data_IF_186870997494
#
_entry.id   IF_186870997494
#
_cell.length_a   1.000
_cell.length_b   1.000
_cell.length_c   1.000
_cell.angle_alpha   90.00
_cell.angle_beta   90.00
_cell.angle_gamma   90.00
#
_symmetry.space_group_name_H-M   'P 1'
#
loop_
_entity.id
_entity.type
_entity.pdbx_description
1 polymer ?
#
# COMPACT_ATOMS: atom_id res chain seq x y z
N UNK A 1 -27.70 -22.94 58.64
CA UNK A 1 -27.79 -23.16 56.74
C UNK A 1 -28.43 -21.62 56.33
N UNK A 2 -27.16 -20.88 56.73
CA UNK A 2 -27.34 -19.28 56.30
C UNK A 2 -26.55 -18.99 55.43
N UNK A 3 -24.79 -19.94 55.74
CA UNK A 3 -23.60 -19.07 55.49
C UNK A 3 -23.41 -19.93 53.87
N UNK A 4 -24.28 -20.77 53.35
CA UNK A 4 -23.48 -21.26 51.90
C UNK A 4 -24.26 -20.48 50.71
N UNK A 5 -25.50 -19.84 50.70
CA UNK A 5 -26.28 -19.46 49.69
C UNK A 5 -25.77 -17.70 49.48
N UNK A 6 -25.06 -17.22 50.25
CA UNK A 6 -24.01 -15.86 49.75
C UNK A 6 -23.23 -16.28 49.08
N UNK A 7 -22.28 -17.15 49.37
CA UNK A 7 -20.65 -17.48 49.11
C UNK A 7 -21.46 -17.29 46.89
N UNK A 8 -22.17 -18.51 46.92
CA UNK A 8 -22.47 -18.87 45.06
C UNK A 8 -23.46 -17.60 44.72
N UNK A 9 -24.21 -16.72 45.23
CA UNK A 9 -24.69 -15.14 44.84
C UNK A 9 -23.55 -14.23 44.12
N UNK A 10 -22.37 -14.21 45.32
CA UNK A 10 -20.71 -13.36 44.51
C UNK A 10 -20.24 -13.92 43.43
N UNK A 11 -20.22 -15.32 43.50
CA UNK A 11 -19.53 -15.83 42.31
C UNK A 11 -20.03 -15.76 40.87
N UNK A 12 -21.63 -15.50 40.84
CA UNK A 12 -22.57 -15.47 39.83
C UNK A 12 -22.78 -13.56 39.35
N UNK A 13 -22.35 -12.67 39.84
CA UNK A 13 -22.14 -11.33 40.09
C UNK A 13 -21.10 -10.57 40.22
N UNK A 14 -20.08 -11.91 39.60
CA UNK A 14 -18.34 -11.47 39.31
C UNK A 14 -18.50 -11.88 38.00
N UNK A 15 -19.11 -12.93 37.43
CA UNK A 15 -19.46 -12.84 36.11
C UNK A 15 -20.13 -12.11 35.46
N UNK A 16 -20.99 -11.39 35.68
CA UNK A 16 -21.46 -10.25 34.97
C UNK A 16 -20.71 -8.74 34.68
N UNK A 17 -19.79 -8.97 35.21
CA UNK A 17 -19.05 -7.61 35.12
C UNK A 17 -17.94 -7.81 34.53
N UNK A 18 -17.21 -9.34 34.17
CA UNK A 18 -16.04 -9.34 33.28
C UNK A 18 -16.07 -9.63 31.87
N UNK A 19 -17.49 -9.09 31.48
CA UNK A 19 -17.41 -9.27 29.82
C UNK A 19 -17.30 -8.10 29.24
N UNK A 20 -16.52 -7.23 29.77
CA UNK A 20 -16.15 -6.33 28.76
C UNK A 20 -14.67 -6.10 28.39
N UNK A 21 -13.84 -7.18 27.94
CA UNK A 21 -12.95 -7.22 27.03
C UNK A 21 -13.26 -5.52 26.22
N UNK A 22 -11.90 -4.78 26.39
CA UNK A 22 -12.00 -4.48 25.11
C UNK A 22 -11.86 -4.66 24.23
N UNK A 23 -13.56 -4.09 22.93
CA UNK A 23 -13.21 -4.86 21.59
C UNK A 23 -12.24 -5.45 20.92
N UNK A 24 -11.77 -6.45 20.92
CA UNK A 24 -10.68 -7.47 20.13
C UNK A 24 -10.61 -6.23 19.33
N UNK A 25 -9.16 -5.82 19.18
CA UNK A 25 -9.31 -4.62 17.74
C UNK A 25 -9.13 -5.41 16.76
N UNK A 26 -10.44 -4.97 15.60
CA UNK A 26 -10.34 -6.02 14.45
C UNK A 26 -9.12 -6.67 13.58
N UNK A 27 -8.98 -7.38 12.97
CA UNK A 27 -8.21 -8.07 12.14
C UNK A 27 -7.55 -7.78 11.64
N UNK A 28 -5.92 -7.49 12.56
CA UNK A 28 -4.57 -6.87 11.99
C UNK A 28 -4.49 -7.39 10.78
N UNK A 29 -4.53 -6.69 9.73
CA UNK A 29 -4.09 -6.96 8.25
C UNK A 29 -2.59 -7.79 8.42
N UNK A 30 -2.37 -8.76 8.20
CA UNK A 30 -1.62 -9.58 8.26
C UNK A 30 0.45 -8.98 7.83
N UNK A 31 0.48 -8.71 9.41
CA UNK A 31 2.14 -8.41 9.52
C UNK A 31 2.84 -9.37 8.80
N UNK A 32 4.11 -8.30 8.01
CA UNK A 32 5.10 -9.12 7.09
C UNK A 32 5.91 -10.29 8.22
N UNK A 33 6.02 -11.62 7.57
CA UNK A 33 6.23 -12.55 8.86
C UNK A 33 7.48 -13.00 9.80
N UNK A 34 7.76 -11.15 10.20
CA UNK A 34 9.03 -11.22 11.27
C UNK A 34 9.41 -10.17 11.54
N UNK A 35 8.16 -9.39 12.30
CA UNK A 35 8.34 -8.37 13.25
C UNK A 35 8.52 -8.68 14.60
N UNK A 36 9.23 -8.43 15.35
CA UNK A 36 9.54 -8.07 17.00
C UNK A 36 9.31 -6.58 16.80
N UNK A 37 9.13 -5.57 15.49
CA UNK A 37 8.82 -4.43 15.84
C UNK A 37 7.54 -3.92 16.02
N UNK A 38 7.15 -2.89 17.07
CA UNK A 38 6.50 -2.32 17.32
C UNK A 38 5.72 -1.22 16.45
N UNK A 39 6.94 -0.42 16.08
CA UNK A 39 6.92 0.66 15.12
C UNK A 39 8.03 1.31 14.15
N UNK A 40 7.45 1.72 13.45
CA UNK A 40 8.41 2.09 11.51
C UNK A 40 8.70 3.07 11.41
N UNK A 41 9.78 3.45 11.33
CA UNK A 41 10.30 4.88 10.95
C UNK A 41 11.04 4.40 10.01
N UNK A 42 11.21 6.13 9.06
CA UNK A 42 11.73 6.39 7.65
C UNK A 42 12.83 7.35 7.89
N UNK A 43 13.57 7.18 6.83
CA UNK A 43 15.04 7.92 6.93
C UNK A 43 14.31 9.84 6.50
N UNK A 44 14.75 10.40 7.01
CA UNK A 44 14.78 12.18 7.21
C UNK A 44 13.65 12.91 8.07
N UNK A 45 12.82 11.77 8.51
CA UNK A 45 11.95 12.51 9.61
C UNK A 45 11.47 11.46 10.86
N UNK A 46 10.97 11.86 11.88
CA UNK A 46 11.04 11.51 13.24
C UNK A 46 9.82 10.86 13.31
N UNK A 47 8.88 10.50 11.94
CA UNK A 47 6.94 10.20 12.48
C UNK A 47 7.33 8.69 12.34
N UNK A 48 6.77 8.10 13.26
CA UNK A 48 6.18 6.76 13.24
C UNK A 48 5.05 6.42 12.89
N UNK A 49 5.44 5.26 12.17
CA UNK A 49 4.17 4.14 11.54
C UNK A 49 4.27 3.51 12.30
N UNK A 50 2.73 3.21 12.64
CA UNK A 50 2.52 1.73 13.79
C UNK A 50 2.15 0.39 12.69
N UNK A 51 1.95 0.90 11.21
CA UNK A 51 1.67 -0.56 10.26
C UNK A 51 2.60 -0.66 9.30
N UNK A 52 2.73 -1.76 9.20
CA UNK A 52 3.73 -1.44 7.81
C UNK A 52 3.48 -3.09 6.51
N UNK A 53 3.19 -2.70 5.34
CA UNK A 53 2.96 -3.68 4.68
C UNK A 53 4.44 -4.35 3.65
N UNK A 54 4.31 -5.06 3.13
CA UNK A 54 5.14 -5.19 1.46
C UNK A 54 4.59 -6.46 0.78
N UNK A 55 4.12 -5.97 -0.52
CA UNK A 55 4.02 -6.56 -1.47
C UNK A 55 4.67 -6.92 -2.71
N UNK A 56 5.44 -8.41 -2.42
CA UNK A 56 6.81 -8.55 -3.77
C UNK A 56 5.78 -9.42 -5.08
N UNK A 57 6.41 -9.25 -5.92
CA UNK A 57 5.94 -9.69 -7.18
C UNK A 57 7.20 -10.28 -7.93
N UNK A 58 8.47 -10.41 -7.15
CA UNK A 58 9.62 -11.03 -7.60
C UNK A 58 9.38 -12.23 -7.92
N UNK A 59 8.95 -12.76 -7.28
CA UNK A 59 9.23 -14.86 -6.80
C UNK A 59 7.78 -15.35 -7.13
N UNK A 60 6.96 -14.89 -7.92
CA UNK A 60 5.70 -15.36 -7.91
C UNK A 60 5.35 -16.22 -9.20
N UNK A 61 6.70 -17.05 -9.50
CA UNK A 61 6.47 -17.98 -11.05
C UNK A 61 5.10 -18.71 -11.07
N UNK A 62 4.95 -19.15 -9.93
CA UNK A 62 3.42 -20.05 -9.91
C UNK A 62 2.30 -19.41 -10.43
N UNK A 63 2.72 -18.22 -10.38
CA UNK A 63 0.83 -17.43 -10.64
C UNK A 63 1.17 -16.85 -11.82
N UNK A 64 2.42 -16.76 -12.30
CA UNK A 64 3.21 -16.17 -13.75
C UNK A 64 2.44 -16.74 -14.73
N UNK A 65 1.75 -16.21 -15.66
CA UNK A 65 0.83 -16.70 -17.04
C UNK A 65 1.56 -15.82 -18.33
N UNK A 66 1.40 -16.19 -19.44
CA UNK A 66 1.65 -15.53 -20.95
C UNK A 66 0.24 -14.08 -20.60
N UNK A 67 0.60 -13.15 -21.34
CA UNK A 67 0.21 -12.04 -21.74
C UNK A 67 -1.24 -12.43 -21.88
N UNK A 68 -2.50 -12.22 -20.96
CA UNK A 68 -3.82 -11.94 -21.46
C UNK A 68 -4.03 -11.13 -22.86
N UNK A 69 -5.30 -12.15 -23.18
CA UNK A 69 -5.75 -11.22 -24.78
C UNK A 69 -6.02 -10.08 -23.82
N UNK A 70 -5.35 -8.89 -25.07
CA UNK A 70 -6.33 -7.56 -25.03
C UNK A 70 -7.74 -7.46 -25.21
N UNK A 71 -8.19 -6.30 -24.05
CA UNK A 71 -9.24 -5.90 -24.09
C UNK A 71 -10.19 -5.47 -25.52
N UNK A 72 -11.36 -5.79 -25.90
CA UNK A 72 -11.89 -5.32 -27.06
C UNK A 72 -13.15 -4.34 -26.90
N UNK A 73 -13.71 -3.92 -27.95
CA UNK A 73 -14.70 -3.03 -27.60
C UNK A 73 -15.96 -4.24 -26.50
N UNK A 74 -15.88 -5.09 -27.44
CA UNK A 74 -17.38 -6.23 -26.41
C UNK A 74 -17.01 -6.03 -25.16
N UNK A 75 -16.18 -5.69 -24.37
CA UNK A 75 -15.92 -5.73 -22.90
C UNK A 75 -16.18 -4.73 -22.44
N UNK A 76 -17.28 -3.73 -23.13
CA UNK A 76 -17.22 -2.32 -22.89
C UNK A 76 -18.42 -2.30 -21.19
N UNK A 77 -18.18 -3.44 -20.17
CA UNK A 77 -18.89 -3.51 -18.83
C UNK A 77 -17.72 -3.53 -17.56
N UNK A 78 -16.53 -3.61 -18.04
CA UNK A 78 -15.70 -3.89 -17.06
C UNK A 78 -15.82 -5.20 -16.22
N UNK A 79 -16.22 -6.31 -16.65
CA UNK A 79 -16.71 -7.57 -16.05
C UNK A 79 -15.74 -8.70 -15.65
N UNK A 80 -14.34 -8.46 -16.90
CA UNK A 80 -13.63 -9.38 -17.01
C UNK A 80 -13.10 -9.94 -15.55
N UNK A 81 -12.72 -11.35 -15.50
CA UNK A 81 -12.38 -11.71 -14.08
C UNK A 81 -10.51 -11.58 -14.15
N UNK A 82 -10.23 -11.48 -12.44
CA UNK A 82 -8.43 -11.49 -12.46
C UNK A 82 -8.10 -12.45 -13.46
N UNK A 83 -7.25 -12.30 -13.94
CA UNK A 83 -6.46 -13.24 -14.19
C UNK A 83 -5.34 -14.03 -13.58
N UNK A 84 -5.17 -14.28 -12.19
CA UNK A 84 -4.52 -15.09 -11.83
C UNK A 84 -5.33 -15.12 -9.88
N UNK A 85 -4.69 -16.49 -9.91
CA UNK A 85 -5.67 -16.94 -8.12
C UNK A 85 -4.74 -15.57 -6.79
N UNK A 86 -3.88 -15.64 -7.38
CA UNK A 86 -2.60 -14.56 -6.38
C UNK A 86 -3.90 -13.79 -6.01
N UNK A 87 -4.30 -12.98 -6.86
CA UNK A 87 -5.18 -11.47 -6.52
C UNK A 87 -6.58 -11.37 -5.84
N UNK A 88 -6.68 -13.46 -5.38
CA UNK A 88 -7.88 -13.46 -4.60
C UNK A 88 -7.38 -13.93 -3.26
N UNK A 89 -6.39 -13.61 -2.73
CA UNK A 89 -5.48 -14.27 -1.40
C UNK A 89 -5.05 -13.44 -0.62
N UNK A 90 -4.98 -13.67 0.52
CA UNK A 90 -4.07 -13.07 1.25
C UNK A 90 -2.25 -13.66 1.02
N UNK A 91 -1.34 -12.90 0.83
CA UNK A 91 -1.98 -11.22 1.58
C UNK A 91 -1.75 -10.01 0.49
N UNK A 92 -2.42 -10.46 -0.41
CA UNK A 92 -2.59 -9.43 -1.55
C UNK A 92 -3.81 -8.87 -1.30
N UNK A 93 -5.02 -9.85 -0.95
CA UNK A 93 -6.51 -9.61 -1.48
C UNK A 93 -6.50 -8.76 0.53
N UNK A 94 -5.63 -9.04 0.85
CA UNK A 94 -5.94 -8.27 2.52
C UNK A 94 -5.36 -6.65 2.22
N UNK A 95 -4.68 -6.19 1.28
CA UNK A 95 -3.88 -4.62 1.46
C UNK A 95 -4.64 -4.62 -0.05
N UNK A 96 -5.16 -5.03 -1.19
CA UNK A 96 -5.52 -4.71 -2.57
C UNK A 96 -6.64 -5.10 -2.76
N UNK A 97 -7.91 -3.94 -3.51
CA UNK A 97 -8.62 -4.34 -4.34
C UNK A 97 -8.47 -3.83 -5.96
N UNK A 98 -8.46 -4.80 -6.82
CA UNK A 98 -8.36 -4.45 -8.53
C UNK A 98 -9.72 -3.83 -8.48
N UNK A 99 -10.07 -3.03 -9.24
CA UNK A 99 -11.29 -2.27 -9.74
C UNK A 99 -11.67 -3.02 -10.90
N UNK A 100 -13.14 -3.03 -11.25
CA UNK A 100 -13.91 -3.07 -11.72
C UNK A 100 -14.91 -2.62 -12.57
N UNK A 101 -15.56 -2.51 -13.66
CA UNK A 101 -16.64 -1.75 -14.06
C UNK A 101 -16.52 -0.09 -14.77
N UNK A 102 -17.38 0.97 -15.21
CA UNK A 102 -17.32 1.82 -15.76
C UNK A 102 -16.73 2.53 -14.62
N UNK A 103 -15.83 3.40 -15.27
CA UNK A 103 -15.10 4.31 -14.03
C UNK A 103 -16.06 6.17 -14.52
N UNK A 104 -15.30 6.44 -15.80
CA UNK A 104 -15.89 7.68 -16.18
C UNK A 104 -16.67 7.54 -17.62
N UNK A 105 -17.82 7.81 -17.83
CA UNK A 105 -18.34 7.51 -19.17
C UNK A 105 -18.21 8.75 -20.14
N UNK A 106 -18.65 9.57 -19.05
CA UNK A 106 -18.57 11.08 -19.68
C UNK A 106 -17.07 12.04 -20.62
N UNK A 107 -16.06 11.33 -20.20
CA UNK A 107 -14.81 11.82 -20.53
C UNK A 107 -14.55 11.83 -22.23
N UNK A 108 -13.84 12.25 -22.92
CA UNK A 108 -13.22 12.59 -24.01
C UNK A 108 -13.49 11.40 -25.00
N UNK A 109 -12.60 10.54 -24.25
CA UNK A 109 -12.76 9.09 -24.38
C UNK A 109 -12.78 8.25 -22.79
N UNK A 110 -13.84 7.47 -23.14
CA UNK A 110 -14.47 6.90 -21.97
C UNK A 110 -13.75 5.99 -21.08
N UNK A 111 -13.71 5.49 -19.64
CA UNK A 111 -13.11 5.02 -19.15
C UNK A 111 -13.35 3.83 -18.66
N UNK A 112 -13.21 2.35 -18.35
CA UNK A 112 -13.30 1.29 -18.18
C UNK A 112 -12.37 0.67 -17.58
N UNK A 113 -12.50 0.29 -15.95
CA UNK A 113 -11.90 -0.29 -15.59
C UNK A 113 -11.61 -2.20 -15.89
N UNK A 114 -10.54 -2.88 -15.97
CA UNK A 114 -10.47 -3.91 -16.26
C UNK A 114 -9.64 -4.79 -15.64
N UNK A 115 -9.92 -5.65 -15.26
CA UNK A 115 -9.41 -6.57 -14.29
C UNK A 115 -8.36 -7.87 -14.78
N UNK A 116 -8.68 -8.13 -16.38
CA UNK A 116 -7.90 -8.54 -16.86
C UNK A 116 -6.45 -7.61 -17.10
N UNK A 117 -6.48 -6.27 -16.83
CA UNK A 117 -5.06 -5.41 -17.02
C UNK A 117 -4.13 -5.92 -16.05
N UNK A 118 -4.45 -6.56 -15.47
CA UNK A 118 -3.47 -7.14 -14.31
C UNK A 118 -3.23 -8.07 -14.36
N UNK A 119 -1.50 -8.37 -13.99
CA UNK A 119 -1.25 -9.95 -14.45
C UNK A 119 0.28 -10.36 -13.90
N UNK A 120 0.53 -11.64 -13.38
CA UNK A 120 1.99 -11.54 -13.13
C UNK A 120 2.88 -12.45 -14.46
N UNK A 121 3.56 -11.18 -14.79
CA UNK A 121 4.54 -11.88 -16.05
C UNK A 121 5.66 -12.10 -15.48
N UNK A 122 6.93 -13.12 -16.39
CA UNK A 122 8.04 -13.47 -15.92
C UNK A 122 8.92 -11.94 -16.24
N UNK A 123 10.19 -11.88 -15.79
CA UNK A 123 11.06 -10.88 -16.63
C UNK A 123 11.63 -11.69 -17.34
N UNK A 124 11.56 -10.64 -18.86
CA UNK A 124 12.16 -11.70 -19.67
C UNK A 124 13.85 -11.32 -19.74
N UNK A 125 14.66 -10.70 -18.78
CA UNK A 125 15.64 -10.23 -18.26
C UNK A 125 16.02 -11.32 -17.09
N UNK A 126 15.29 -11.97 -16.65
CA UNK A 126 15.59 -12.67 -15.54
C UNK A 126 14.31 -13.68 -15.66
N UNK A 127 14.39 -14.92 -15.94
CA UNK A 127 13.20 -15.82 -15.92
C UNK A 127 12.75 -16.45 -14.58
N UNK A 128 13.96 -16.44 -13.84
CA UNK A 128 13.31 -16.82 -12.23
C UNK A 128 13.26 -15.73 -11.62
N UNK A 129 12.90 -14.50 -12.18
CA UNK A 129 11.98 -13.47 -11.71
C UNK A 129 10.90 -13.08 -12.15
N UNK A 130 9.37 -12.61 -11.29
CA UNK A 130 8.73 -12.31 -12.02
C UNK A 130 8.18 -10.42 -11.50
N UNK A 131 7.03 -9.90 -12.34
CA UNK A 131 6.53 -8.67 -11.80
C UNK A 131 5.48 -8.42 -12.06
N UNK A 132 4.37 -7.50 -11.12
CA UNK A 132 2.93 -7.06 -11.65
C UNK A 132 3.08 -6.48 -13.09
N UNK A 133 2.38 -7.06 -14.16
CA UNK A 133 2.14 -5.75 -15.15
C UNK A 133 0.69 -5.00 -15.03
N UNK A 134 0.82 -4.05 -14.90
CA UNK A 134 -0.29 -2.97 -15.37
C UNK A 134 -0.52 -2.86 -16.90
N UNK A 135 -1.64 -3.12 -17.46
CA UNK A 135 -1.66 -2.52 -18.87
C UNK A 135 -2.64 -1.85 -19.09
N UNK A 136 -2.73 -0.68 -19.93
CA UNK A 136 -3.54 0.21 -20.41
C UNK A 136 -3.99 -0.41 -21.83
N UNK A 137 -5.17 -0.21 -22.50
CA UNK A 137 -5.27 -0.89 -23.93
C UNK A 137 -6.41 0.30 -24.37
N UNK A 138 -5.79 1.00 -25.56
CA UNK A 138 -7.19 1.65 -26.43
C UNK A 138 -7.49 1.50 -27.54
N UNK A 139 -8.94 1.23 -27.16
CA UNK A 139 -9.78 0.07 -27.89
C UNK A 139 -10.67 1.28 -28.65
N UNK A 140 -11.61 0.75 -29.76
CA UNK A 140 -12.04 1.92 -30.90
C UNK A 140 -12.75 3.13 -29.58
N UNK A 141 -13.72 2.41 -29.10
CA UNK A 141 -14.83 3.38 -28.12
C UNK A 141 -14.31 3.69 -26.91
N UNK A 142 -13.15 3.18 -26.09
CA UNK A 142 -12.95 3.19 -24.83
C UNK A 142 -11.52 3.60 -24.52
N UNK A 143 -11.02 3.69 -23.37
CA UNK A 143 -9.55 2.97 -22.61
C UNK A 143 -9.84 2.20 -21.87
N UNK A 144 -9.51 1.01 -21.89
CA UNK A 144 -9.34 -0.05 -20.95
C UNK A 144 -8.15 0.26 -19.81
N UNK A 145 -8.66 0.54 -18.60
CA UNK A 145 -7.70 0.91 -17.13
C UNK A 145 -7.79 0.03 -16.35
N UNK A 146 -6.59 0.38 -15.55
CA UNK A 146 -6.33 -0.53 -14.74
C UNK A 146 -6.26 -0.06 -13.20
N UNK A 147 -7.04 0.25 -11.81
CA UNK A 147 -6.12 0.53 -10.82
C UNK A 147 -6.42 -0.45 -9.66
N UNK A 148 -5.46 -0.41 -9.14
CA UNK A 148 -5.20 -1.50 -7.69
C UNK A 148 -5.56 0.14 -6.71
N UNK A 149 -6.09 -0.32 -5.44
CA UNK A 149 -6.63 0.46 -4.10
C UNK A 149 -6.51 -0.54 -2.88
N UNK A 150 -5.74 0.45 -1.97
CA UNK A 150 -5.56 -0.19 -0.70
C UNK A 150 -6.84 -0.08 -0.34
N UNK A 151 -6.97 -1.43 0.80
CA UNK A 151 -8.21 -2.11 1.66
C UNK A 151 -8.17 -0.75 2.56
N UNK A 152 -7.26 -0.91 3.34
CA UNK A 152 -7.05 0.36 4.55
C UNK A 152 -6.90 1.93 3.60
N UNK A 153 -8.17 2.68 4.68
CA UNK A 153 -7.48 4.08 4.61
C UNK A 153 -6.57 4.42 5.21
N UNK A 154 -5.62 5.23 4.26
CA UNK A 154 -4.47 5.85 5.18
C UNK A 154 -4.69 7.30 5.94
N UNK A 155 -4.13 7.25 7.04
CA UNK A 155 -3.81 8.59 7.30
C UNK A 155 -2.42 8.55 7.49
N UNK A 156 -1.35 9.59 6.74
CA UNK A 156 -0.05 9.50 6.93
C UNK A 156 0.41 8.47 6.30
N UNK A 157 1.54 8.02 5.84
CA UNK A 157 2.17 6.59 4.92
C UNK A 157 3.63 7.56 4.33
N UNK A 158 4.76 6.55 4.35
CA UNK A 158 5.78 6.49 3.60
C UNK A 158 5.24 5.55 2.62
N UNK A 159 5.14 6.03 1.27
CA UNK A 159 4.55 4.84 0.11
C UNK A 159 5.44 4.88 -0.79
N UNK A 160 5.76 3.75 -1.52
CA UNK A 160 6.66 3.23 -2.43
C UNK A 160 7.07 1.82 -3.24
N UNK A 161 6.92 2.44 -4.57
CA UNK A 161 6.81 1.26 -5.41
C UNK A 161 8.50 1.31 -6.40
N UNK A 162 8.87 0.11 -6.76
CA UNK A 162 9.92 -0.20 -7.99
C UNK A 162 9.09 -0.40 -9.23
N UNK A 163 9.48 0.46 -10.14
CA UNK A 163 8.68 0.11 -11.71
C UNK A 163 9.62 0.31 -12.66
N UNK A 164 8.58 0.14 -14.17
CA UNK A 164 9.21 0.96 -14.97
C UNK A 164 8.12 0.67 -16.26
N UNK A 165 8.22 1.75 -17.16
CA UNK A 165 7.48 1.03 -18.34
C UNK A 165 7.69 0.91 -19.80
N UNK A 166 6.59 -0.15 -20.04
CA UNK A 166 7.19 -0.93 -21.16
C UNK A 166 6.48 -0.80 -22.30
N UNK A 167 7.25 -0.82 -23.62
CA UNK A 167 6.68 -0.93 -24.72
C UNK A 167 5.88 -1.75 -25.15
N UNK A 168 4.94 -1.86 -26.00
CA UNK A 168 3.98 -2.49 -26.43
C UNK A 168 4.46 -3.55 -27.80
N UNK A 169 5.91 -3.15 -28.34
CA UNK A 169 6.32 -3.91 -29.23
C UNK A 169 6.05 -3.06 -30.82
N UNK A 170 5.31 -2.35 -30.61
CA UNK A 170 4.70 -2.05 -31.99
C UNK A 170 5.27 -0.14 -31.97
N UNK A 171 5.19 -0.31 -33.73
CA UNK A 171 5.77 1.53 -34.23
C UNK A 171 7.44 1.80 -32.97
N UNK A 172 8.28 0.32 -33.38
CA UNK A 172 9.68 0.36 -33.43
C UNK A 172 10.38 0.49 -32.27
N UNK A 173 9.22 -0.39 -31.12
CA UNK A 173 9.58 -1.04 -29.55
C UNK A 173 9.41 0.57 -28.66
N UNK A 174 9.16 2.04 -29.07
CA UNK A 174 8.54 2.84 -28.46
C UNK A 174 7.49 3.00 -27.55
N UNK A 175 7.71 3.52 -26.40
CA UNK A 175 6.27 3.30 -25.45
C UNK A 175 5.30 4.70 -26.25
N UNK A 176 3.95 3.88 -26.26
CA UNK A 176 2.58 4.42 -26.77
C UNK A 176 2.70 6.01 -26.36
N UNK A 177 2.43 6.62 -26.67
CA UNK A 177 1.87 7.90 -25.78
C UNK A 177 0.53 8.50 -25.42
N UNK A 178 0.41 9.04 -24.44
CA UNK A 178 -1.23 9.09 -24.26
C UNK A 178 -1.74 8.76 -23.01
N UNK A 179 -1.01 7.90 -22.05
CA UNK A 179 -1.65 7.15 -21.32
C UNK A 179 -0.69 8.00 -19.63
N UNK A 180 -1.47 8.12 -18.65
CA UNK A 180 -0.71 8.37 -17.21
C UNK A 180 -0.53 6.96 -16.12
N UNK A 181 0.53 6.75 -15.53
CA UNK A 181 0.71 5.64 -14.55
C UNK A 181 0.34 7.46 -13.08
N UNK A 182 -0.59 6.84 -12.33
CA UNK A 182 -0.49 7.50 -10.99
C UNK A 182 -0.39 6.72 -10.02
N UNK A 183 0.49 7.07 -9.53
CA UNK A 183 0.68 6.44 -7.73
C UNK A 183 0.30 7.21 -6.49
N UNK A 184 -0.60 7.32 -5.84
CA UNK A 184 -1.15 8.62 -5.07
C UNK A 184 -2.17 8.09 -4.28
N UNK A 185 -2.46 9.11 -3.35
CA UNK A 185 -3.54 8.65 -2.38
C UNK A 185 -4.83 9.77 -2.76
N UNK A 186 -5.65 9.44 -2.50
CA UNK A 186 -6.82 9.61 -2.99
C UNK A 186 -8.27 9.45 -1.51
N UNK A 187 -8.94 10.58 -1.67
CA UNK A 187 -10.20 10.86 -1.04
C UNK A 187 -11.38 11.46 -1.28
N UNK A 188 -10.92 12.89 -1.83
CA UNK A 188 -11.64 13.82 -3.02
C UNK A 188 -10.63 14.64 -3.51
N UNK A 189 -10.96 15.48 -4.50
CA UNK A 189 -10.18 16.13 -5.48
C UNK A 189 -9.13 17.54 -4.55
N UNK A 190 -9.88 17.35 -2.96
CA UNK A 190 -9.10 18.31 -2.03
C UNK A 190 -8.14 17.81 -1.32
N UNK A 191 -7.76 16.45 -1.36
CA UNK A 191 -7.42 15.13 -0.24
C UNK A 191 -6.69 14.22 -1.00
N UNK A 192 -5.86 14.62 -2.18
CA UNK A 192 -5.42 13.93 -2.88
C UNK A 192 -3.41 14.52 -2.84
N UNK A 193 -2.63 12.98 -3.10
CA UNK A 193 -1.15 13.67 -3.45
C UNK A 193 -0.46 12.87 -4.45
N UNK A 194 -0.08 13.65 -5.27
CA UNK A 194 0.39 12.13 -6.40
C UNK A 194 1.76 12.55 -6.78
N UNK A 195 2.13 11.16 -7.20
CA UNK A 195 3.13 10.44 -7.80
C UNK A 195 2.85 10.33 -10.09
N UNK A 196 2.63 10.84 -10.80
CA UNK A 196 1.93 10.86 -11.83
C UNK A 196 3.46 10.75 -13.17
N UNK A 197 3.30 9.81 -13.92
CA UNK A 197 3.69 9.81 -15.14
C UNK A 197 3.35 9.54 -16.49
N UNK A 198 3.39 10.98 -17.51
CA UNK A 198 2.77 11.17 -18.76
C UNK A 198 3.81 10.31 -20.02
N UNK A 199 3.02 9.78 -20.51
CA UNK A 199 3.67 8.93 -21.27
C UNK A 199 4.19 9.71 -22.71
N UNK A 200 3.09 11.28 -23.03
CA UNK A 200 3.23 11.84 -24.05
C UNK A 200 4.34 12.91 -23.86
N UNK A 201 5.12 12.77 -22.22
CA UNK A 201 5.95 13.68 -21.62
C UNK A 201 7.08 12.84 -22.31
N UNK A 202 8.44 14.18 -21.45
CA UNK A 202 9.93 13.25 -22.15
C UNK A 202 10.25 12.53 -21.22
N UNK A 203 10.84 11.48 -21.67
CA UNK A 203 11.20 9.91 -21.32
C UNK A 203 11.36 10.30 -19.38
N UNK A 204 12.03 11.60 -19.02
CA UNK A 204 12.65 11.88 -18.04
C UNK A 204 11.54 12.35 -16.31
N UNK A 205 10.49 13.12 -17.65
CA UNK A 205 10.05 14.00 -16.30
C UNK A 205 8.74 12.48 -15.76
N UNK A 206 8.70 13.51 -14.54
CA UNK A 206 7.16 13.27 -13.74
C UNK A 206 7.13 14.18 -12.95
N UNK A 207 5.58 13.86 -13.40
CA UNK A 207 4.74 15.47 -12.69
C UNK A 207 4.22 14.85 -10.80
N UNK A 208 4.56 16.22 -9.73
CA UNK A 208 4.12 15.46 -8.31
C UNK A 208 3.46 16.13 -7.60
N UNK A 209 2.30 15.65 -7.19
CA UNK A 209 1.24 17.23 -6.98
C UNK A 209 0.55 16.88 -5.45
N UNK A 210 0.16 17.82 -5.06
CA UNK A 210 -0.73 17.75 -3.94
C UNK A 210 -2.16 18.71 -4.30
N UNK A 211 -3.44 17.71 -4.04
CA UNK A 211 -4.50 18.65 -4.81
C UNK A 211 -5.62 19.64 -3.32
N UNK A 212 -5.77 20.76 -3.94
CA UNK A 212 -5.78 21.47 -5.10
C UNK A 212 -4.32 22.08 -5.47
N UNK A 213 -4.05 21.74 -6.55
CA UNK A 213 -2.60 22.78 -7.21
C UNK A 213 -3.41 23.83 -8.25
N UNK A 214 -2.90 25.05 -8.02
CA UNK A 214 -3.68 26.27 -8.80
C UNK A 214 -2.95 27.00 -9.12
N UNK A 215 -2.81 28.17 -9.43
CA UNK A 215 -2.30 29.41 -8.87
C UNK A 215 -2.57 30.20 -7.66
N UNK A 216 -3.96 29.47 -7.50
CA UNK A 216 -4.08 30.12 -6.05
C UNK A 216 -3.18 29.38 -4.48
N UNK A 217 -2.62 27.85 -4.93
CA UNK A 217 -1.60 27.09 -4.36
C UNK A 217 -0.10 26.98 -5.02
N UNK A 218 0.89 27.95 -4.97
CA UNK A 218 1.93 27.75 -5.29
C UNK A 218 2.59 26.87 -4.45
N UNK A 219 3.21 25.97 -5.15
CA UNK A 219 3.94 25.05 -4.89
C UNK A 219 3.18 23.92 -4.63
N UNK A 220 2.00 23.58 -4.56
CA UNK A 220 1.60 22.42 -4.31
C UNK A 220 1.74 21.32 -5.38
N UNK A 221 2.71 21.91 -6.54
CA UNK A 221 2.85 20.58 -7.55
C UNK A 221 3.94 21.31 -8.36
N UNK A 222 4.96 20.13 -9.09
CA UNK A 222 6.32 20.46 -9.53
C UNK A 222 6.60 19.39 -10.46
N UNK A 223 6.79 19.60 -11.64
CA UNK A 223 7.89 18.74 -12.27
C UNK A 223 9.21 18.46 -12.63
N UNK A 224 9.73 17.47 -11.95
CA UNK A 224 10.83 17.14 -12.02
C UNK A 224 11.68 16.16 -12.82
N UNK A 225 12.66 15.77 -12.78
CA UNK A 225 13.70 14.90 -13.73
C UNK A 225 13.86 13.75 -12.74
N UNK A 226 13.59 12.39 -13.47
CA UNK A 226 14.32 11.71 -12.78
C UNK A 226 15.97 11.36 -12.63
N UNK A 227 16.44 11.54 -11.46
CA UNK A 227 17.78 11.17 -11.34
C UNK A 227 18.50 10.81 -11.70
N UNK A 228 19.94 10.90 -12.02
CA UNK A 228 20.97 10.16 -12.44
C UNK A 228 20.84 9.75 -14.18
N UNK A 229 20.41 10.28 -14.65
CA UNK A 229 20.29 10.35 -15.79
C UNK A 229 19.21 9.38 -16.61
N UNK A 230 18.65 8.59 -15.74
CA UNK A 230 17.44 7.45 -16.29
C UNK A 230 16.06 7.82 -16.45
N UNK A 231 15.32 7.54 -16.98
CA UNK A 231 14.51 7.46 -17.82
C UNK A 231 13.17 6.61 -16.89
N UNK A 232 11.89 6.79 -17.21
CA UNK A 232 10.85 6.24 -16.48
C UNK A 232 10.84 4.22 -16.95
N UNK A 233 11.24 4.23 -18.19
CA UNK A 233 11.70 2.98 -19.14
C UNK A 233 12.66 1.86 -18.50
N UNK A 234 13.54 2.59 -17.60
CA UNK A 234 14.10 1.81 -16.38
C UNK A 234 13.78 1.47 -14.92
N UNK A 235 14.10 0.67 -14.49
CA UNK A 235 13.80 0.45 -13.09
C UNK A 235 14.04 1.66 -12.17
N UNK A 236 13.14 1.99 -11.39
CA UNK A 236 13.66 3.51 -10.47
C UNK A 236 12.34 3.29 -9.37
N UNK A 237 13.03 3.60 -8.18
CA UNK A 237 12.34 3.58 -6.81
C UNK A 237 11.33 4.80 -6.73
N UNK A 238 10.24 4.59 -6.65
CA UNK A 238 9.48 5.91 -6.56
C UNK A 238 8.83 5.70 -4.74
N UNK A 239 8.92 7.31 -4.59
CA UNK A 239 8.62 7.32 -2.68
C UNK A 239 8.10 8.60 -2.78
N UNK A 240 6.95 8.36 -1.71
CA UNK A 240 6.47 9.51 -1.49
C UNK A 240 6.34 9.26 0.11
N UNK A 241 6.83 10.31 0.96
CA UNK A 241 6.20 10.52 2.19
C UNK A 241 5.37 11.51 2.80
N UNK A 242 4.01 11.15 3.10
CA UNK A 242 2.68 11.98 3.73
C UNK A 242 2.39 12.10 4.96
N UNK A 243 3.13 12.95 5.92
CA UNK A 243 3.07 13.44 6.69
C UNK A 243 2.23 14.23 7.24
N UNK A 244 1.69 14.52 8.59
CA UNK A 244 1.30 15.91 9.04
C UNK A 244 1.55 17.18 8.37
N UNK A 245 0.98 17.61 7.65
CA UNK A 245 1.48 19.20 6.90
C UNK A 245 2.03 18.90 6.21
N UNK A 246 3.28 17.99 5.89
CA UNK A 246 4.39 17.58 4.94
C UNK A 246 4.01 16.41 3.73
N UNK A 247 4.10 16.63 2.78
CA UNK A 247 4.85 15.73 1.54
C UNK A 247 6.12 16.16 1.09
N UNK A 248 6.43 14.69 0.85
CA UNK A 248 8.06 14.96 0.32
C UNK A 248 7.84 13.41 -0.87
N UNK A 249 9.02 13.73 -1.89
CA UNK A 249 8.85 12.95 -2.55
C UNK A 249 10.01 12.34 -3.25
N UNK A 250 10.70 11.33 -3.15
CA UNK A 250 12.01 10.90 -3.90
C UNK A 250 12.25 9.88 -5.04
N UNK A 251 13.24 9.70 -5.47
CA UNK A 251 13.60 8.94 -6.51
C UNK A 251 14.60 8.41 -6.38
N UNK A 252 15.03 7.05 -6.55
CA UNK A 252 16.23 6.21 -6.07
C UNK A 252 16.66 7.20 -4.63
N UNK A 253 16.13 6.65 -3.80
CA UNK A 253 16.37 7.56 -2.64
C UNK A 253 17.06 9.24 -2.55
N UNK A 254 17.09 9.46 -3.94
CA UNK A 254 16.98 11.25 -3.97
C UNK A 254 15.79 12.24 -3.92
N UNK A 255 16.04 13.32 -2.85
CA UNK A 255 14.65 14.11 -2.96
C UNK A 255 14.77 14.50 -3.94
N UNK A 256 13.19 14.68 -4.54
CA UNK A 256 12.92 15.18 -5.66
C UNK A 256 12.14 16.53 -5.20
N UNK A 257 11.53 16.59 -4.33
CA UNK A 257 10.31 17.86 -3.84
C UNK A 257 9.84 17.34 -2.35
N UNK A 258 9.44 19.07 -2.20
CA UNK A 258 9.19 18.56 -1.03
C UNK A 258 7.49 19.71 -0.95
N UNK A 259 6.47 19.44 -0.09
CA UNK A 259 5.78 20.82 0.02
C UNK A 259 4.91 20.76 1.06
N UNK A 260 4.42 21.77 2.05
CA UNK A 260 3.14 22.13 3.01
C UNK A 260 2.16 22.89 2.31
N UNK A 261 1.72 22.87 0.93
CA UNK A 261 0.87 22.94 0.23
C UNK A 261 -0.21 21.95 -0.18
N UNK A 262 -1.56 22.64 0.18
CA UNK A 262 -2.82 21.51 -0.23
C UNK A 262 -2.42 20.19 1.03
N UNK A 263 -1.50 19.38 1.94
CA UNK A 263 -1.34 18.21 2.22
C UNK A 263 -2.65 17.62 2.51
N UNK A 264 -3.25 16.32 2.45
CA UNK A 264 -4.62 15.84 3.12
C UNK A 264 -4.32 15.64 4.41
N UNK A 265 -5.42 15.65 5.03
CA UNK A 265 -5.49 15.83 6.34
C UNK A 265 -6.56 14.80 6.80
N UNK A 266 -7.10 14.44 5.77
CA UNK A 266 -7.78 12.80 6.33
C UNK A 266 -7.54 11.49 5.50
N UNK A 267 -8.16 10.49 6.08
CA UNK A 267 -7.40 9.18 5.40
C UNK A 267 -8.33 9.01 4.05
N UNK A 268 -7.23 8.21 3.25
CA UNK A 268 -7.32 8.58 2.08
C UNK A 268 -7.11 6.92 0.99
N UNK A 269 -7.66 6.60 0.23
CA UNK A 269 -6.80 5.26 -0.20
C UNK A 269 -5.43 5.40 -1.11
N UNK A 270 -5.31 4.78 -0.60
CA UNK A 270 -3.44 4.62 -1.90
C UNK A 270 -3.96 3.77 -2.97
N UNK A 271 -3.73 4.33 -4.31
CA UNK A 271 -4.34 4.08 -5.35
C UNK A 271 -3.14 3.60 -6.44
N UNK A 272 -2.89 2.42 -7.41
CA UNK A 272 -1.67 3.21 -8.59
C UNK A 272 -2.66 2.07 -9.54
N UNK A 273 -2.91 3.08 -10.80
CA UNK A 273 -3.55 3.23 -11.92
C UNK A 273 -2.54 3.66 -13.14
N UNK A 274 -3.31 3.05 -14.43
CA UNK A 274 -2.98 2.83 -15.40
C UNK A 274 -4.10 3.48 -16.41
N UNK A 275 -4.01 4.78 -16.73
CA UNK A 275 -4.94 5.32 -17.30
C UNK A 275 -5.20 6.47 -18.60
N UNK A 276 -5.93 6.51 -19.35
CA UNK A 276 -6.32 7.98 -19.97
C UNK A 276 -7.95 7.88 -20.67
N UNK A 277 -7.77 9.62 -19.94
CA UNK A 277 -9.39 9.96 -20.60
C UNK A 277 -8.99 10.85 -22.11
N UNK A 278 -8.06 10.81 -22.66
CA UNK A 278 -8.32 11.23 -23.94
C UNK A 278 -8.05 13.01 -24.21
N UNK A 279 -7.92 13.58 -22.43
CA UNK A 279 -7.80 14.99 -22.36
C UNK A 279 -6.20 15.65 -22.41
N UNK A 280 -6.28 16.81 -22.42
CA UNK A 280 -5.09 17.52 -22.39
C UNK A 280 -3.74 16.81 -21.86
N UNK A 281 -4.26 16.75 -20.49
CA UNK A 281 -3.49 15.62 -19.32
C UNK A 281 -2.86 14.49 -19.63
N UNK A 282 -3.55 13.52 -19.76
CA UNK A 282 -3.38 12.22 -20.07
C UNK A 282 -2.91 12.10 -21.71
N UNK A 283 -3.38 12.92 -22.53
CA UNK A 283 -3.23 12.78 -24.12
C UNK A 283 -4.00 11.61 -24.76
N UNK A 284 -4.34 11.66 -26.02
CA UNK A 284 -5.13 10.75 -26.52
C UNK A 284 -4.36 9.50 -27.21
N UNK A 285 -4.49 8.36 -26.72
CA UNK A 285 -3.88 7.17 -27.06
C UNK A 285 -4.40 6.63 -28.39
N UNK A 286 -3.13 6.75 -29.55
CA UNK A 286 -4.19 5.98 -30.44
C UNK A 286 -4.47 4.46 -30.59
N UNK A 287 -5.33 4.42 -31.41
CA UNK A 287 -6.63 3.29 -31.17
C UNK A 287 -5.51 1.39 -31.63
N UNK A 288 -5.70 0.40 -31.10
CA UNK A 288 -4.73 -0.19 -30.71
C UNK A 288 -3.40 -0.58 -29.90
N UNK A 289 -3.19 0.70 -29.30
CA UNK A 289 -2.14 0.99 -28.61
C UNK A 289 -2.38 0.34 -27.09
N UNK A 290 -1.44 -0.27 -26.61
CA UNK A 290 -1.21 -0.29 -25.23
C UNK A 290 -0.28 0.27 -24.65
N UNK A 291 -0.13 0.36 -23.40
CA UNK A 291 1.15 0.66 -22.56
C UNK A 291 1.27 -0.41 -20.99
N UNK A 292 2.11 -0.68 -20.56
CA UNK A 292 2.64 -1.79 -19.61
C UNK A 292 3.43 -0.40 -18.91
N UNK A 293 3.40 -1.30 -17.45
CA UNK A 293 3.75 -0.67 -16.42
C UNK A 293 4.50 -2.18 -15.40
N UNK A 294 5.19 -2.37 -15.49
CA UNK A 294 6.00 -3.45 -14.61
C UNK A 294 6.63 -3.01 -13.17
N UNK A 295 5.91 -3.84 -11.84
CA UNK A 295 5.90 -3.50 -11.13
C UNK A 295 6.81 -4.39 -10.17
N UNK A 296 7.90 -4.68 -9.59
CA UNK A 296 8.41 -5.50 -8.75
C UNK A 296 7.73 -5.40 -7.52
N UNK A 297 7.68 -4.02 -6.68
CA UNK A 297 7.37 -4.79 -5.08
C UNK A 297 6.55 -3.39 -5.04
N UNK A 298 5.89 -3.32 -3.89
CA UNK A 298 5.12 -2.04 -3.39
C UNK A 298 5.04 -2.12 -1.32
N UNK A 299 5.98 -0.88 -1.23
CA UNK A 299 6.26 -1.04 -0.13
C UNK A 299 5.70 0.17 0.82
N UNK A 300 4.46 0.11 2.15
CA UNK A 300 4.01 0.77 2.99
C UNK A 300 4.49 0.96 4.91
N UNK A 301 4.89 1.92 4.79
CA UNK A 301 4.21 2.31 6.37
C UNK A 301 3.32 3.29 6.48
N UNK A 302 2.81 2.51 7.27
CA UNK A 302 1.75 3.69 7.26
C UNK A 302 0.89 3.78 9.06
N UNK A 303 -0.47 5.03 8.98
CA UNK A 303 -0.88 5.45 10.15
C UNK A 303 -2.56 5.00 9.68
N UNK A 304 -3.15 4.68 10.37
CA UNK A 304 -4.77 4.92 9.91
C UNK A 304 -5.50 5.90 10.91
N UNK A 305 -6.28 6.18 10.94
CA UNK A 305 -6.88 7.31 11.91
C UNK A 305 -7.12 6.98 12.76
N UNK A 306 -6.97 8.14 13.82
CA UNK A 306 -6.19 8.13 15.57
C UNK A 306 -4.51 7.39 15.81
N UNK A 307 -3.99 6.79 14.95
CA UNK A 307 -2.65 6.54 14.58
C UNK A 307 -1.54 7.72 14.51
N UNK A 308 -0.30 6.87 14.69
CA UNK A 308 0.64 8.30 14.62
C UNK A 308 0.62 9.42 15.76
N UNK A 309 -0.66 10.13 16.11
CA UNK A 309 -0.65 11.46 17.14
C UNK A 309 0.02 10.80 18.80
N UNK A 310 0.52 9.66 19.13
CA UNK A 310 0.94 9.01 20.62
C UNK A 310 1.98 9.91 20.81
N UNK A 311 2.27 11.41 21.26
CA UNK A 311 3.14 11.91 21.81
C UNK A 311 4.12 11.14 23.00
N UNK A 312 2.71 10.48 24.15
CA UNK A 312 2.68 9.96 25.17
C UNK A 312 2.98 8.54 24.92
N UNK A 313 4.05 7.76 25.03
CA UNK A 313 4.12 6.01 25.57
C UNK A 313 5.21 5.50 24.72
N UNK A 314 5.74 5.95 23.87
CA UNK A 314 7.24 5.02 23.12
C UNK A 314 8.11 4.74 23.84
N UNK A 315 8.17 4.51 25.14
CA UNK A 315 9.34 3.94 26.08
C UNK A 315 8.65 2.62 26.04
N UNK A 316 10.11 1.92 25.26
CA UNK A 316 10.07 0.43 25.48
C UNK A 316 9.03 -0.23 24.71
N UNK A 317 9.01 0.45 23.19
CA UNK A 317 8.40 -0.16 21.58
C UNK A 317 9.77 -0.21 21.03
N UNK A 318 10.02 -1.12 20.73
CA UNK A 318 10.64 -2.08 19.50
C UNK A 318 10.25 -1.01 18.13
N UNK A 319 11.81 -0.42 18.03
CA UNK A 319 11.95 0.45 16.57
C UNK A 319 12.14 -0.27 15.24
N UNK A 320 11.75 -0.02 14.16
CA UNK A 320 12.22 -0.61 12.81
C UNK A 320 12.44 0.20 11.83
N UNK A 321 13.52 0.13 11.41
CA UNK A 321 13.93 1.57 10.04
C UNK A 321 13.39 0.61 9.22
N UNK A 322 12.62 1.34 7.97
CA UNK A 322 12.36 0.49 6.42
C UNK A 322 13.43 1.09 5.46
N UNK A 323 14.44 1.98 6.61
CA UNK A 323 15.27 2.20 5.04
C UNK A 323 16.74 1.35 5.17
N UNK A 324 16.64 1.30 6.50
CA UNK A 324 17.95 0.83 6.77
C UNK A 324 18.35 -0.71 6.13
N UNK A 325 17.30 -1.42 5.93
CA UNK A 325 17.11 -3.14 5.73
C UNK A 325 17.99 -3.48 4.76
N UNK A 326 18.98 -4.37 5.18
CA UNK A 326 19.20 -4.90 3.87
C UNK A 326 18.95 -5.72 2.64
N UNK A 327 17.81 -6.49 3.43
CA UNK A 327 16.59 -7.09 2.12
C UNK A 327 15.70 -6.23 2.63
N UNK A 328 15.46 -6.06 0.88
CA UNK A 328 13.93 -5.16 0.50
C UNK A 328 13.00 -5.76 1.48
N UNK A 329 11.71 -5.07 1.78
CA UNK A 329 10.64 -6.12 2.46
C UNK A 329 10.40 -6.38 4.03
N UNK A 330 12.05 -5.98 4.42
CA UNK A 330 12.65 -6.83 5.53
C UNK A 330 13.09 -5.36 6.45
N UNK A 331 11.61 -4.60 7.52
CA UNK A 331 12.65 -3.71 8.08
C UNK A 331 13.55 -3.68 9.48
N UNK A 332 14.58 -3.08 9.64
CA UNK A 332 15.38 -3.60 10.42
C UNK A 332 14.97 -2.62 11.82
N UNK A 333 15.47 -3.62 13.14
CA UNK A 333 15.41 -3.45 14.52
C UNK A 333 16.53 -2.42 14.76
N UNK A 334 16.37 -0.66 14.83
CA UNK A 334 17.19 -0.17 15.62
C UNK A 334 17.28 0.47 16.61
N UNK A 335 16.43 0.21 17.50
CA UNK A 335 15.98 0.25 18.88
C UNK A 335 15.25 -0.67 19.60
N UNK A 336 15.37 -1.56 20.54
CA UNK A 336 14.52 -2.54 21.10
C UNK A 336 13.94 -1.89 22.44
N UNK A 337 12.70 -2.90 22.65
CA UNK A 337 11.90 -2.33 24.12
C UNK A 337 13.44 -2.50 24.94
N UNK A 338 13.21 -1.73 25.99
CA UNK A 338 14.01 -1.64 27.17
C UNK A 338 12.76 -2.51 28.09
N UNK A 339 11.65 -3.08 27.76
CA UNK A 339 11.07 -3.59 28.76
C UNK A 339 11.56 -4.76 29.18
N UNK A 340 12.32 -5.65 30.36
CA UNK A 340 12.66 -6.44 30.67
C UNK A 340 11.10 -7.48 30.10
N UNK A 341 11.14 -8.48 28.92
CA UNK A 341 9.76 -9.35 29.46
C UNK A 341 9.74 -10.18 30.68
N UNK A 342 9.17 -9.68 31.56
CA UNK A 342 8.69 -10.00 32.95
C UNK A 342 7.65 -11.38 32.47
N UNK A 343 8.50 -12.47 32.14
CA UNK A 343 7.84 -13.80 31.90
C UNK A 343 6.74 -14.04 32.92
N UNK A 344 5.50 -14.12 32.32
CA UNK A 344 4.56 -14.78 33.21
C UNK A 344 4.79 -15.99 34.48
N UNK A 345 5.84 -15.47 35.74
CA UNK A 345 6.08 -15.51 36.67
C UNK A 345 4.96 -15.26 37.80
N UNK A 346 4.17 -14.73 38.19
CA UNK A 346 3.42 -14.45 38.93
C UNK A 346 1.83 -14.98 39.04
N UNK A 347 1.61 -16.16 37.69
CA UNK A 347 0.46 -16.89 38.14
C UNK A 347 1.02 -18.60 38.07
N UNK A 348 2.12 -18.21 37.40
CA UNK A 348 2.90 -19.93 37.96
C UNK A 348 3.34 -20.01 39.01
N UNK A 349 3.46 -19.18 40.40
CA UNK A 349 3.76 -19.00 41.53
C UNK A 349 2.64 -19.36 42.34
N UNK A 350 1.66 -18.48 42.24
CA UNK A 350 0.42 -18.38 42.63
C UNK A 350 -0.39 -19.77 43.15
N UNK A 351 -0.47 -20.24 41.51
CA UNK A 351 -0.85 -21.78 41.06
C UNK A 351 -0.10 -23.19 42.25
N UNK A 352 1.28 -23.09 41.99
CA UNK A 352 1.66 -24.05 43.16
C UNK A 352 1.69 -23.50 44.15
N UNK A 353 1.54 -22.28 45.05
CA UNK A 353 1.45 -22.20 46.33
C UNK A 353 -0.45 -23.02 47.01
N UNK A 354 -1.12 -22.88 45.66
CA UNK A 354 -2.61 -23.11 46.82
C UNK A 354 -2.34 -24.69 46.11
N UNK A 355 -1.78 -25.38 45.18
CA UNK A 355 -1.84 -27.08 44.93
C UNK A 355 -1.21 -27.21 46.14
N UNK A 356 0.25 -27.41 46.63
CA UNK A 356 0.56 -27.56 47.77
C UNK A 356 0.13 -27.10 49.28
N UNK A 357 -0.93 -26.40 49.33
CA UNK A 357 -1.74 -26.08 50.52
C UNK A 357 -3.06 -26.79 50.77
N UNK A 358 -3.49 -27.24 49.72
CA UNK A 358 -4.86 -28.17 48.94
C UNK A 358 -4.29 -29.66 49.54
N UNK A 359 -3.23 -30.18 49.02
CA UNK A 359 -2.25 -31.69 49.31
C UNK A 359 -2.03 -31.47 50.90
N UNK A 360 -1.59 -30.49 51.37
CA UNK A 360 -1.00 -30.88 52.66
C UNK A 360 -2.25 -30.60 53.52
N UNK A 361 -3.78 -30.51 53.35
CA UNK A 361 -4.74 -30.60 53.89
C UNK A 361 -5.48 -32.18 53.87
N UNK A 362 -5.37 -32.98 52.61
CA UNK A 362 -5.76 -33.53 52.80
C UNK A 362 -5.07 -35.27 53.45
N UNK A 363 -4.23 -35.07 54.30
CA UNK A 363 -3.36 -35.97 54.65
C UNK A 363 -2.90 -36.19 56.64
N UNK A 364 -4.18 -35.49 56.98
CA UNK A 364 -4.27 -35.18 58.52
C UNK A 364 -5.25 -36.11 58.45
#
# INVERSE_FOLDING_TARGET
MLSFFVVVFTLLHIQSHASRLPERRSHLYPRAPSSNCDVYVVSGQDTKFENYAFTDFRSLSNYSISEPPSVTDADNQGEENITSPYFAQPPFSDQWTIRRGIRNAESDVPMIYSASNAYISKDPSDSSQTYLTLRTTRVQDFQSVVQLVSNPKLLHASMRTRMKILPDGKDGDGVAKGAVVGFFTYEADTQETDIEILTQDPSTTVELSTQPASSDTPGADASVKIPNGKKWTDWVDYRLDWFAGKNVWYMDGEMMYNTTKSVPTVPSNLMFNLWSNGQSFSGKMRVGREVYVAVQWIEIAYNLDGQGQSSNGTSGQTQCSVDSGKTKGSPEVIKNSSAKRSAVSRVLKIANSIVFGLIAWYCI
#
